data_IF_736156710647
#
_entry.id   IF_736156710647
#
_cell.length_a   1.000
_cell.length_b   1.000
_cell.length_c   1.000
_cell.angle_alpha   90.00
_cell.angle_beta   90.00
_cell.angle_gamma   90.00
#
_symmetry.space_group_name_H-M   'P 1'
#
loop_
_entity.id
_entity.type
_entity.pdbx_description
1 polymer ?
#
# COMPACT_ATOMS: atom_id res chain seq x y z
N UNK A 1 -3.08 -11.62 -20.11
CA UNK A 1 -2.86 -10.47 -20.05
C UNK A 1 -2.08 -10.51 -18.65
N UNK A 2 -0.84 -9.81 -18.38
CA UNK A 2 -0.56 -9.91 -16.85
C UNK A 2 -0.57 -8.93 -16.68
N UNK A 3 -1.25 -8.86 -14.52
CA UNK A 3 -1.39 -7.62 -13.63
C UNK A 3 0.12 -7.44 -13.03
N UNK A 4 1.03 -6.41 -13.13
CA UNK A 4 1.71 -5.63 -12.60
C UNK A 4 1.50 -5.06 -10.99
N UNK A 5 1.70 -5.32 -9.98
CA UNK A 5 1.54 -4.83 -8.64
C UNK A 5 2.60 -4.64 -8.19
N UNK A 6 3.43 -3.05 -7.67
CA UNK A 6 4.09 -3.06 -7.00
C UNK A 6 4.30 -3.30 -5.37
N UNK A 7 4.98 -3.97 -4.74
CA UNK A 7 4.74 -3.50 -2.98
C UNK A 7 5.65 -2.39 -2.34
N UNK A 8 4.28 -1.84 -1.84
CA UNK A 8 4.87 -0.56 -1.43
C UNK A 8 5.99 -1.22 -0.10
N UNK A 9 6.19 -2.43 0.40
CA UNK A 9 6.69 -2.84 1.85
C UNK A 9 8.39 -2.68 1.22
N UNK A 10 8.57 -2.83 0.10
CA UNK A 10 9.46 -2.81 -0.76
C UNK A 10 10.17 -1.43 -1.02
N UNK A 11 9.36 -0.58 -0.92
CA UNK A 11 10.02 0.95 -1.43
C UNK A 11 11.02 1.29 -0.24
N UNK A 12 11.85 2.68 -0.34
CA UNK A 12 12.16 3.90 0.33
C UNK A 12 11.09 4.90 1.51
N UNK A 13 10.81 4.30 2.50
CA UNK A 13 9.77 5.15 2.76
C UNK A 13 10.35 6.31 3.03
N UNK A 14 11.74 6.70 3.13
CA UNK A 14 11.99 8.54 3.01
C UNK A 14 11.93 9.19 1.89
N UNK A 15 11.29 8.18 0.67
CA UNK A 15 11.50 9.32 -0.81
C UNK A 15 10.32 7.56 -1.49
N UNK A 16 8.92 7.78 -0.55
CA UNK A 16 8.11 6.95 -1.50
C UNK A 16 7.56 8.00 -2.38
N UNK A 17 7.20 9.21 -2.69
CA UNK A 17 6.78 9.50 -3.88
C UNK A 17 7.77 9.35 -4.93
N UNK A 18 9.08 9.56 -4.74
CA UNK A 18 10.10 9.14 -5.86
C UNK A 18 9.96 8.05 -6.35
N UNK A 19 9.88 6.62 -5.42
CA UNK A 19 9.89 5.35 -5.88
C UNK A 19 8.17 4.90 -6.71
N UNK A 20 7.21 5.52 -5.90
CA UNK A 20 6.06 5.84 -7.08
C UNK A 20 6.15 6.00 -7.69
N UNK A 21 6.37 7.34 -8.04
CA UNK A 21 6.62 7.44 -9.50
C UNK A 21 7.58 6.65 -10.66
N UNK A 22 8.47 6.19 -9.96
CA UNK A 22 9.41 5.29 -10.88
C UNK A 22 8.91 4.36 -11.15
N UNK A 23 7.84 3.34 -10.19
CA UNK A 23 7.15 2.35 -10.85
C UNK A 23 6.16 2.76 -11.59
N UNK A 24 5.69 3.99 -11.06
CA UNK A 24 4.43 4.16 -12.10
C UNK A 24 4.84 4.54 -14.02
N UNK A 25 6.08 5.60 -14.04
CA UNK A 25 6.92 4.97 -15.38
C UNK A 25 7.11 4.38 -15.89
N UNK A 26 7.61 3.31 -14.69
CA UNK A 26 8.21 1.61 -15.41
C UNK A 26 6.96 0.77 -16.12
N UNK A 27 5.31 1.43 -15.63
CA UNK A 27 4.05 0.67 -16.36
C UNK A 27 2.93 -0.26 -15.31
N UNK A 28 3.79 -0.10 -13.95
CA UNK A 28 3.04 -0.80 -12.99
C UNK A 28 1.45 -0.88 -13.07
N UNK A 29 0.30 -1.68 -13.01
CA UNK A 29 -0.99 -1.81 -12.90
C UNK A 29 -1.65 -1.37 -11.92
N UNK A 30 -1.10 -1.51 -10.71
CA UNK A 30 -1.44 -1.16 -9.64
C UNK A 30 -0.04 -1.14 -8.34
N UNK A 31 -0.48 -0.36 -7.42
CA UNK A 31 0.17 -0.93 -5.99
C UNK A 31 -0.35 -1.49 -5.00
N UNK A 32 0.55 -2.40 -4.49
CA UNK A 32 0.06 -2.92 -3.12
C UNK A 32 0.33 -2.88 -1.87
N UNK A 33 -0.27 -2.93 -0.90
CA UNK A 33 -0.21 -1.98 0.30
C UNK A 33 -0.01 -3.49 1.63
N UNK A 34 0.18 -3.86 2.47
CA UNK A 34 -0.20 -4.56 3.62
C UNK A 34 0.05 -3.76 4.58
N UNK A 35 -1.07 -4.07 4.94
CA UNK A 35 -1.36 -3.45 6.45
C UNK A 35 -1.40 -4.28 7.60
N UNK A 36 -0.37 -4.23 8.75
CA UNK A 36 -0.29 -5.32 9.70
C UNK A 36 -0.23 -4.37 11.03
N UNK A 37 -1.14 -4.75 11.83
CA UNK A 37 -1.20 -4.11 12.88
C UNK A 37 -0.67 -4.84 14.42
N UNK A 38 0.57 -5.86 13.95
CA UNK A 38 1.35 -6.84 15.47
C UNK A 38 0.21 -7.13 15.96
N UNK A 39 -0.61 -8.09 15.88
CA UNK A 39 -1.56 -8.88 16.24
C UNK A 39 -1.23 -9.75 15.76
N UNK A 40 -2.59 -9.73 14.50
CA UNK A 40 -2.90 -11.00 13.28
C UNK A 40 -1.15 -10.95 12.93
N UNK A 41 -0.92 -11.03 12.75
CA UNK A 41 0.82 -11.25 12.36
C UNK A 41 1.94 -10.38 13.15
N UNK A 42 3.01 -10.92 13.59
CA UNK A 42 3.60 -10.46 14.61
C UNK A 42 4.88 -9.30 13.64
N UNK A 43 4.07 -8.24 13.36
CA UNK A 43 4.97 -7.35 12.50
C UNK A 43 3.80 -6.48 12.59
N UNK A 44 4.62 -5.19 12.38
CA UNK A 44 3.63 -3.38 11.94
C UNK A 44 3.95 -3.25 10.50
N UNK A 45 3.65 -2.55 10.16
CA UNK A 45 3.92 -1.63 8.65
C UNK A 45 3.30 -0.70 8.62
N UNK A 46 1.66 -0.24 8.09
CA UNK A 46 1.04 0.95 7.91
C UNK A 46 0.10 0.97 8.56
N UNK A 47 -0.56 1.95 8.10
CA UNK A 47 -2.48 2.38 8.67
C UNK A 47 -2.42 3.10 7.75
N UNK A 48 -3.73 3.38 8.02
CA UNK A 48 -5.03 4.03 6.44
C UNK A 48 -4.40 5.25 6.25
N UNK A 49 -3.75 6.10 7.02
CA UNK A 49 -2.63 7.09 6.55
C UNK A 49 -1.62 6.99 5.44
N UNK A 50 -1.00 5.72 5.77
CA UNK A 50 -0.93 5.66 4.45
C UNK A 50 -1.08 5.47 3.07
N UNK A 51 -2.12 4.46 3.22
CA UNK A 51 -3.21 4.31 2.02
C UNK A 51 -3.74 5.70 1.38
N UNK A 52 -4.00 6.85 2.50
CA UNK A 52 -4.60 8.53 1.68
C UNK A 52 -3.30 8.64 1.29
N UNK A 53 -1.84 8.95 1.75
CA UNK A 53 -0.86 9.43 1.14
C UNK A 53 -0.43 8.78 -0.32
N UNK A 54 -0.70 7.95 -0.20
CA UNK A 54 -0.64 6.74 -2.08
C UNK A 54 -1.94 7.36 -2.69
N UNK A 55 -2.96 7.53 -2.14
CA UNK A 55 -4.67 7.65 -3.25
C UNK A 55 -3.96 9.55 -3.90
N UNK A 56 -3.22 10.40 -3.61
CA UNK A 56 -2.42 11.36 -3.74
C UNK A 56 -1.48 11.15 -4.77
N UNK A 57 -0.64 10.00 -4.74
CA UNK A 57 0.44 10.00 -5.36
C UNK A 57 0.38 9.31 -6.58
N UNK A 58 -0.90 8.64 -6.83
CA UNK A 58 -0.95 7.86 -8.03
C UNK A 58 -2.75 7.59 -8.15
N UNK A 59 -3.05 7.67 -9.82
CA UNK A 59 -4.18 7.38 -9.92
C UNK A 59 -4.37 5.70 -10.12
N UNK A 60 -2.92 5.29 -10.07
CA UNK A 60 -3.59 3.27 -10.42
C UNK A 60 -4.22 2.69 -9.01
N UNK A 61 -5.01 1.91 -9.17
CA UNK A 61 -5.61 0.87 -8.44
C UNK A 61 -4.42 0.97 -6.92
N UNK A 62 -5.21 0.81 -5.89
CA UNK A 62 -4.09 0.77 -4.34
C UNK A 62 -5.09 -0.79 -4.22
N UNK A 63 -4.70 -2.40 -4.10
CA UNK A 63 -4.51 -3.52 -3.82
C UNK A 63 -4.35 -3.37 -2.11
N UNK A 64 -5.38 -3.49 -1.19
CA UNK A 64 -5.17 -2.91 0.49
C UNK A 64 -5.41 -4.80 0.74
N UNK A 65 -4.17 -5.39 1.26
CA UNK A 65 -4.15 -6.14 1.96
C UNK A 65 -4.36 -5.90 3.36
N UNK A 66 -5.34 -6.34 4.16
CA UNK A 66 -5.55 -6.27 5.57
C UNK A 66 -4.90 -7.28 6.13
N UNK A 67 -3.90 -7.68 6.96
CA UNK A 67 -3.17 -8.69 7.80
C UNK A 67 -3.38 -7.83 9.50
N UNK A 68 -4.89 -8.05 9.99
CA UNK A 68 -5.37 -7.08 11.30
C UNK A 68 -6.36 -8.19 11.87
N UNK A 69 -6.46 -7.72 13.44
CA UNK A 69 -7.15 -8.62 14.02
C UNK A 69 -9.25 -8.10 13.72
N UNK A 70 -8.97 -7.09 13.31
CA UNK A 70 -10.47 -5.93 13.15
C UNK A 70 -10.44 -5.91 11.84
N UNK A 71 -10.70 -6.33 10.70
CA UNK A 71 -10.84 -5.54 9.29
C UNK A 71 -11.87 -5.01 9.12
N UNK A 72 -12.53 -4.67 9.98
CA UNK A 72 -13.99 -3.86 9.45
C UNK A 72 -13.96 -2.19 9.88
N UNK A 73 -13.39 -2.63 11.01
CA UNK A 73 -12.81 -1.34 11.65
C UNK A 73 -11.99 -0.36 10.82
N UNK A 74 -11.33 -1.15 10.06
CA UNK A 74 -10.54 0.00 8.48
C UNK A 74 -11.53 0.11 8.03
N UNK A 75 -11.86 -0.34 7.05
CA UNK A 75 -12.86 0.00 6.08
C UNK A 75 -13.60 1.49 5.98
N UNK A 76 -13.82 1.96 6.81
CA UNK A 76 -14.59 3.10 6.97
C UNK A 76 -13.73 4.19 6.47
N UNK A 77 -12.16 4.15 6.27
CA UNK A 77 -11.11 4.99 6.19
C UNK A 77 -10.43 4.46 4.78
N UNK A 78 -10.87 3.75 4.43
CA UNK A 78 -10.36 2.88 2.70
C UNK A 78 -11.76 3.30 1.57
#
# INVERSE_FOLDING_TARGET
MFELCASILAADFANLERDMRAANAAGVDAFHIDVMDGHFVPAISFGTGMVRTMERLTTKPLDVHLMVEKPLDFLPEL
#
